data_IF_386204491884
#
_entry.id   IF_386204491884
#
_cell.length_a   1.000
_cell.length_b   1.000
_cell.length_c   1.000
_cell.angle_alpha   90.00
_cell.angle_beta   90.00
_cell.angle_gamma   90.00
#
_symmetry.space_group_name_H-M   'P 1'
#
loop_
_entity.id
_entity.type
_entity.pdbx_description
1 polymer ?
#
# COMPACT_ATOMS: atom_id res chain seq x y z
N UNK A 1 -3.94 2.93 -12.73
CA UNK A 1 -5.22 3.28 -12.58
C UNK A 1 -5.91 3.71 -11.06
N UNK A 2 -6.64 4.79 -10.73
CA UNK A 2 -7.35 5.13 -9.55
C UNK A 2 -8.63 4.93 -9.39
N UNK A 3 -8.94 4.49 -8.15
CA UNK A 3 -10.81 4.26 -7.70
C UNK A 3 -11.08 5.88 -8.25
N UNK A 4 -12.43 5.84 -8.47
CA UNK A 4 -13.05 6.71 -9.31
C UNK A 4 -13.54 7.41 -8.28
N UNK A 5 -13.06 8.62 -8.03
CA UNK A 5 -13.65 9.49 -6.77
C UNK A 5 -13.90 11.36 -7.12
N UNK A 6 -15.01 12.11 -6.50
CA UNK A 6 -15.43 12.65 -6.72
C UNK A 6 -15.40 13.70 -5.47
N UNK A 7 -14.77 15.01 -5.48
CA UNK A 7 -14.42 16.08 -4.40
C UNK A 7 -15.88 16.67 -4.04
N UNK A 8 -16.39 16.75 -3.13
CA UNK A 8 -17.44 17.31 -2.98
C UNK A 8 -17.70 18.38 -1.63
N UNK A 9 -18.33 19.53 -1.29
CA UNK A 9 -18.27 20.80 -0.45
C UNK A 9 -19.92 20.73 -0.01
N UNK A 10 -20.53 20.48 -0.66
CA UNK A 10 -21.66 20.02 -0.22
C UNK A 10 -22.84 19.04 -0.27
N UNK A 11 -23.60 18.94 0.61
CA UNK A 11 -24.03 17.45 0.56
C UNK A 11 -24.92 17.44 -0.06
N UNK A 12 -25.31 17.98 -1.69
CA UNK A 12 -26.21 17.89 -2.75
C UNK A 12 -25.09 17.66 -3.53
N UNK A 13 -24.04 17.86 -3.61
CA UNK A 13 -23.09 17.18 -4.55
C UNK A 13 -22.22 15.80 -4.16
N UNK A 14 -22.21 15.55 -2.49
CA UNK A 14 -22.28 14.15 -2.20
C UNK A 14 -23.35 13.39 -2.68
N UNK A 15 -24.60 13.97 -2.63
CA UNK A 15 -25.89 12.74 -3.33
C UNK A 15 -25.69 12.65 -4.77
N UNK A 16 -25.01 13.76 -5.42
CA UNK A 16 -25.26 13.72 -6.75
C UNK A 16 -23.98 13.16 -7.42
N UNK A 17 -23.01 12.97 -6.42
CA UNK A 17 -21.56 12.06 -6.79
C UNK A 17 -21.66 10.56 -6.56
N UNK A 18 -23.02 10.65 -5.43
CA UNK A 18 -23.05 8.57 -5.32
C UNK A 18 -24.01 8.68 -6.18
N UNK A 19 -24.80 9.04 -6.90
CA UNK A 19 -26.19 8.83 -8.23
C UNK A 19 -24.92 8.52 -9.23
N UNK A 20 -23.80 8.87 -9.61
CA UNK A 20 -22.92 9.28 -10.78
C UNK A 20 -22.45 8.08 -10.51
N UNK A 21 -21.19 7.46 -9.34
CA UNK A 21 -20.75 6.27 -9.26
C UNK A 21 -21.96 4.90 -9.15
N UNK A 22 -22.94 5.00 -8.96
CA UNK A 22 -23.97 4.09 -9.31
C UNK A 22 -23.61 2.55 -8.52
N UNK A 23 -22.48 2.53 -7.62
CA UNK A 23 -21.85 1.41 -6.79
C UNK A 23 -21.79 1.82 -5.51
N UNK A 24 -22.41 0.69 -4.88
CA UNK A 24 -22.49 0.80 -3.60
C UNK A 24 -21.75 -0.34 -2.83
N UNK A 25 -20.67 -0.41 -1.48
CA UNK A 25 -21.09 0.45 -0.67
C UNK A 25 -19.65 1.74 -1.38
N UNK A 26 -19.82 3.22 -0.70
CA UNK A 26 -19.40 4.35 -1.00
C UNK A 26 -18.25 4.68 -0.46
N UNK A 27 -16.89 4.62 -0.32
CA UNK A 27 -16.09 5.26 0.31
C UNK A 27 -16.09 6.65 0.75
N UNK A 28 -16.21 7.12 1.82
CA UNK A 28 -16.28 8.88 2.26
C UNK A 28 -14.50 9.25 3.04
N UNK A 29 -13.84 9.97 2.09
CA UNK A 29 -12.75 10.21 2.97
C UNK A 29 -12.82 12.06 2.89
N UNK A 30 -12.84 12.56 4.45
CA UNK A 30 -12.55 14.04 5.08
C UNK A 30 -11.68 14.47 4.13
N UNK A 31 -11.33 15.61 3.10
CA UNK A 31 -9.91 16.33 2.77
C UNK A 31 -9.19 16.36 4.34
N UNK A 32 -7.84 16.49 4.23
CA UNK A 32 -7.08 17.25 5.25
C UNK A 32 -7.58 16.52 6.69
N UNK A 33 -7.95 15.76 7.45
CA UNK A 33 -8.09 14.68 8.54
C UNK A 33 -6.64 13.47 8.40
N UNK A 34 -6.48 13.23 9.76
CA UNK A 34 -5.21 12.22 10.29
C UNK A 34 -6.57 11.05 10.82
N UNK A 35 -6.03 9.86 10.67
CA UNK A 35 -6.64 8.55 11.12
C UNK A 35 -7.92 7.86 11.04
N UNK A 36 -8.27 8.92 9.43
CA UNK A 36 -9.49 8.49 8.91
C UNK A 36 -10.97 9.22 9.68
N UNK A 37 -10.46 10.25 10.75
CA UNK A 37 -11.47 11.11 11.42
C UNK A 37 -12.97 11.87 10.42
N UNK A 38 -14.15 11.25 10.66
CA UNK A 38 -14.80 11.54 9.86
C UNK A 38 -15.25 11.07 8.83
N UNK A 39 -14.18 10.06 8.45
CA UNK A 39 -14.73 8.84 6.87
C UNK A 39 -15.68 7.89 7.25
N UNK A 40 -15.74 7.28 6.54
CA UNK A 40 -16.29 5.94 6.57
C UNK A 40 -16.92 5.43 5.55
N UNK A 41 -17.53 4.10 5.93
CA UNK A 41 -18.20 3.20 4.42
C UNK A 41 -19.76 3.59 3.95
N UNK A 42 -20.45 3.90 3.52
CA UNK A 42 -21.96 4.04 3.29
C UNK A 42 -22.34 2.94 2.57
N UNK A 43 -23.42 2.65 2.99
CA UNK A 43 -24.10 1.29 2.50
C UNK A 43 -25.50 1.35 1.69
N UNK A 44 -25.52 2.66 2.21
CA UNK A 44 -27.11 3.25 1.47
C UNK A 44 -27.09 4.85 2.11
N UNK A 45 -28.07 5.62 1.51
CA UNK A 45 -28.14 6.84 1.14
C UNK A 45 -27.74 7.38 2.55
N UNK A 46 -29.05 6.66 3.55
CA UNK A 46 -28.85 7.09 4.95
C UNK A 46 -27.91 7.52 5.21
N UNK A 47 -26.78 6.01 5.64
CA UNK A 47 -25.52 6.51 5.81
C UNK A 47 -24.37 7.21 5.45
N UNK A 48 -24.71 7.56 3.97
CA UNK A 48 -24.14 8.65 3.58
C UNK A 48 -24.19 9.59 3.65
N UNK A 49 -25.51 10.37 3.83
CA UNK A 49 -25.67 11.62 4.32
C UNK A 49 -25.16 11.51 5.97
N UNK A 50 -25.14 10.55 6.32
CA UNK A 50 -24.40 10.96 7.75
C UNK A 50 -23.17 10.87 8.33
N UNK A 51 -22.31 10.10 7.40
CA UNK A 51 -21.09 9.78 7.28
C UNK A 51 -20.45 11.24 7.11
N UNK A 52 -20.91 11.50 5.50
CA UNK A 52 -20.88 12.71 4.91
C UNK A 52 -20.44 14.48 5.47
N UNK A 53 -22.04 14.25 6.14
CA UNK A 53 -21.90 15.62 7.33
C UNK A 53 -20.71 15.57 8.11
N UNK A 54 -20.70 14.31 9.14
CA UNK A 54 -19.38 14.50 9.83
C UNK A 54 -18.22 14.62 9.28
N UNK A 55 -18.05 13.99 7.68
CA UNK A 55 -16.69 14.25 7.24
C UNK A 55 -16.57 15.89 6.97
N UNK A 56 -17.55 16.83 5.90
CA UNK A 56 -17.42 17.76 5.85
C UNK A 56 -16.97 18.71 6.97
N UNK A 57 -17.79 18.74 8.48
CA UNK A 57 -17.75 19.43 9.47
C UNK A 57 -16.17 19.00 10.14
N UNK A 58 -15.79 17.88 9.62
CA UNK A 58 -14.30 17.56 10.13
C UNK A 58 -13.18 17.97 9.64
N UNK A 59 -13.37 17.93 7.98
CA UNK A 59 -12.36 18.80 6.94
C UNK A 59 -11.69 19.93 7.25
N UNK A 60 -11.01 20.78 7.21
CA UNK A 60 -10.36 22.32 7.38
C UNK A 60 -10.56 22.75 6.39
N UNK A 61 -11.04 22.39 5.20
CA UNK A 61 -11.65 23.01 3.82
C UNK A 61 -13.53 22.46 3.44
N UNK A 62 -13.78 22.11 4.33
CA UNK A 62 -15.03 21.78 4.07
C UNK A 62 -15.55 20.58 2.67
N UNK A 63 -14.67 20.00 2.53
CA UNK A 63 -14.56 18.72 1.60
C UNK A 63 -14.62 17.61 1.88
N UNK A 64 -14.61 16.54 1.43
CA UNK A 64 -15.22 14.86 1.41
C UNK A 64 -14.73 14.71 -0.29
N UNK A 65 -14.06 13.39 0.09
CA UNK A 65 -13.81 12.70 -1.40
C UNK A 65 -15.25 11.22 -1.08
N UNK A 66 -16.00 10.95 -2.33
CA UNK A 66 -16.94 10.27 -2.40
C UNK A 66 -16.20 9.44 -3.40
N UNK A 67 -15.94 8.16 -3.07
CA UNK A 67 -15.06 7.23 -3.98
C UNK A 67 -15.97 5.86 -4.02
N UNK A 68 -15.60 4.89 -5.26
CA UNK A 68 -15.52 4.08 -5.44
C UNK A 68 -15.17 2.53 -4.63
N UNK A 69 -15.96 1.94 -3.89
CA UNK A 69 -14.99 1.01 -2.77
C UNK A 69 -14.49 -0.08 -3.04
N UNK A 70 -13.35 -0.32 -2.52
CA UNK A 70 -12.74 -1.43 -2.94
C UNK A 70 -12.67 -2.44 -1.98
N UNK A 71 -13.50 -2.56 -0.91
CA UNK A 71 -13.68 -3.70 -0.17
C UNK A 71 -13.62 -4.91 -0.65
N UNK A 72 -12.99 -5.77 0.63
CA UNK A 72 -12.80 -7.07 -0.14
C UNK A 72 -12.25 -7.59 -1.38
N UNK A 73 -11.72 -6.04 -1.58
CA UNK A 73 -10.25 -6.60 -3.12
C UNK A 73 -9.13 -6.95 -2.41
N UNK A 74 -7.75 -7.64 -2.63
CA UNK A 74 -6.89 -7.95 -2.04
C UNK A 74 -5.58 -6.69 -2.29
N UNK A 75 -5.06 -6.65 -1.14
CA UNK A 75 -4.20 -5.54 -0.83
C UNK A 75 -2.60 -6.27 -1.17
N UNK A 76 -1.85 -5.13 -1.96
CA UNK A 76 -0.67 -5.80 -2.41
C UNK A 76 0.21 -4.58 -1.96
N UNK A 77 1.61 -4.64 -1.66
CA UNK A 77 2.84 -4.05 -1.14
C UNK A 77 3.97 -3.89 -2.04
N UNK A 78 4.21 -3.07 -2.49
CA UNK A 78 5.45 -3.47 -3.47
C UNK A 78 6.69 -2.72 -2.86
N UNK A 79 7.59 -2.54 -2.17
CA UNK A 79 8.96 -2.02 -1.91
C UNK A 79 9.67 -1.84 -2.81
N UNK A 80 9.98 -0.02 -3.64
CA UNK A 80 10.89 0.04 -4.86
C UNK A 80 11.61 0.85 -4.13
N UNK A 81 13.20 1.13 -4.64
CA UNK A 81 14.18 1.73 -4.49
C UNK A 81 14.68 2.22 -6.13
N UNK A 82 14.62 3.72 -5.79
CA UNK A 82 15.22 4.42 -7.42
C UNK A 82 16.45 5.79 -7.06
N UNK A 83 17.61 5.59 -8.08
CA UNK A 83 18.76 6.09 -7.66
C UNK A 83 18.49 7.71 -8.45
N UNK A 84 19.05 8.53 -8.24
CA UNK A 84 19.70 9.59 -9.24
C UNK A 84 19.74 9.23 -10.67
N UNK A 85 20.48 8.26 -11.20
CA UNK A 85 21.00 7.83 -12.38
C UNK A 85 19.60 6.76 -13.25
N UNK A 86 18.42 6.95 -12.25
CA UNK A 86 17.11 6.14 -12.64
C UNK A 86 17.01 4.49 -12.83
N UNK A 87 17.78 4.52 -11.83
CA UNK A 87 18.21 2.64 -11.86
C UNK A 87 17.03 2.29 -11.02
N UNK A 88 16.24 1.54 -10.84
CA UNK A 88 15.07 1.37 -10.48
C UNK A 88 14.55 -0.41 -9.89
N UNK A 89 14.50 -0.87 -8.71
CA UNK A 89 14.45 -2.31 -8.09
C UNK A 89 13.72 -2.30 -7.71
N UNK A 90 12.60 -3.57 -7.89
CA UNK A 90 11.43 -3.79 -6.59
C UNK A 90 12.61 -4.85 -5.51
N UNK A 91 12.46 -4.42 -4.61
CA UNK A 91 13.38 -4.95 -3.32
C UNK A 91 12.36 -6.28 -2.93
N UNK A 92 11.00 -6.16 -3.01
CA UNK A 92 10.35 -6.66 -2.41
C UNK A 92 8.89 -6.74 -3.34
N UNK A 93 7.63 -7.57 -3.25
CA UNK A 93 6.42 -7.91 -3.15
C UNK A 93 5.73 -8.61 -2.34
N UNK A 94 4.82 -8.01 -1.49
CA UNK A 94 3.74 -8.57 -0.43
C UNK A 94 2.48 -8.72 -0.64
N UNK A 95 2.08 -9.49 -0.16
CA UNK A 95 0.64 -9.43 -0.13
C UNK A 95 -0.08 -9.41 1.31
N UNK A 96 -1.42 -8.85 1.73
CA UNK A 96 -2.01 -8.99 2.61
C UNK A 96 -3.22 -10.41 2.62
N UNK A 97 -2.81 -10.79 3.57
CA UNK A 97 -3.99 -12.00 3.44
C UNK A 97 -5.36 -11.81 4.64
N UNK A 98 -5.64 -10.43 5.15
CA UNK A 98 -6.30 -9.52 5.18
C UNK A 98 -7.12 -8.71 4.10
N UNK A 99 -8.22 -9.14 3.83
CA UNK A 99 -8.88 -7.83 2.69
C UNK A 99 -8.88 -6.58 3.32
N UNK A 100 -8.76 -5.95 1.80
CA UNK A 100 -9.02 -4.33 1.67
C UNK A 100 -10.13 -4.16 3.06
N UNK A 101 -9.56 -3.04 3.66
CA UNK A 101 -10.54 -2.38 4.85
C UNK A 101 -9.83 -2.68 6.17
N UNK A 102 -8.93 -3.66 6.49
CA UNK A 102 -8.24 -3.95 7.46
C UNK A 102 -7.00 -2.82 7.13
N UNK A 103 -6.60 -1.89 8.27
CA UNK A 103 -5.78 -1.40 8.25
C UNK A 103 -4.51 -2.08 7.96
N UNK A 104 -3.72 -1.84 7.01
CA UNK A 104 -2.44 -2.51 6.61
C UNK A 104 -1.71 -2.40 7.62
N UNK A 105 -1.35 -1.56 8.67
CA UNK A 105 -0.20 -2.54 9.98
C UNK A 105 -0.91 -3.43 10.46
N UNK A 106 -2.07 -3.88 10.93
CA UNK A 106 -2.71 -4.89 11.52
C UNK A 106 -3.17 -5.73 10.57
N UNK A 107 -3.22 -6.21 9.84
CA UNK A 107 -3.32 -7.22 8.05
C UNK A 107 -1.72 -7.79 8.58
N UNK A 108 -2.23 -9.45 8.44
CA UNK A 108 -1.08 -10.04 8.01
C UNK A 108 -0.70 -10.19 6.45
N UNK A 109 0.58 -10.08 6.77
CA UNK A 109 1.86 -10.01 5.29
C UNK A 109 2.69 -10.55 5.00
N UNK A 110 2.40 -11.42 3.75
CA UNK A 110 3.66 -12.88 3.35
C UNK A 110 4.07 -12.14 2.11
N UNK A 111 5.40 -12.29 2.26
CA UNK A 111 6.66 -12.10 1.09
C UNK A 111 7.01 -13.19 0.89
N UNK A 112 7.57 -13.68 -0.30
CA UNK A 112 6.86 -13.20 -1.24
C UNK A 112 5.38 -13.25 -1.83
N UNK A 113 4.92 -12.79 -2.87
CA UNK A 113 3.55 -13.04 -3.34
C UNK A 113 3.39 -14.84 -3.35
N UNK A 114 1.89 -15.21 -3.09
CA UNK A 114 1.68 -16.54 -2.99
C UNK A 114 0.50 -16.97 -3.80
N UNK A 115 -0.41 -15.31 -3.78
CA UNK A 115 -1.50 -16.05 -4.83
C UNK A 115 -1.53 -15.24 -6.18
N UNK A 116 -0.46 -14.77 -6.52
CA UNK A 116 -0.41 -14.01 -8.05
C UNK A 116 0.17 -14.70 -8.76
N UNK A 117 -0.42 -15.36 -10.43
CA UNK A 117 0.48 -15.34 -11.28
C UNK A 117 1.91 -14.38 -11.90
N UNK A 118 2.71 -15.01 -12.25
CA UNK A 118 3.71 -14.07 -12.84
C UNK A 118 3.56 -13.08 -13.93
N UNK A 119 2.45 -13.11 -14.58
CA UNK A 119 1.82 -12.07 -15.51
C UNK A 119 1.24 -11.34 -14.40
N UNK A 120 0.41 -11.14 -13.20
CA UNK A 120 -0.10 -10.35 -12.95
C UNK A 120 1.27 -9.41 -12.11
N UNK A 121 2.32 -10.38 -10.97
CA UNK A 121 3.28 -9.84 -10.36
C UNK A 121 4.16 -8.56 -11.54
N UNK A 122 4.00 -9.02 -12.93
CA UNK A 122 5.06 -8.28 -14.07
C UNK A 122 4.27 -7.36 -13.82
N UNK A 123 2.67 -6.75 -14.45
CA UNK A 123 2.19 -6.24 -14.16
C UNK A 123 2.28 -4.87 -13.72
N UNK A 124 2.21 -5.69 -12.16
CA UNK A 124 2.06 -4.51 -10.76
C UNK A 124 3.25 -4.34 -10.55
N UNK A 125 4.60 -4.45 -10.84
CA UNK A 125 5.62 -4.10 -10.76
C UNK A 125 6.21 -3.07 -11.82
N UNK A 126 5.22 -3.17 -13.55
CA UNK A 126 5.97 -2.18 -14.53
C UNK A 126 5.04 -0.97 -13.72
N UNK A 127 3.86 -1.17 -12.98
CA UNK A 127 3.06 0.13 -12.43
C UNK A 127 3.69 0.74 -11.33
N UNK A 128 4.06 -0.53 -10.55
CA UNK A 128 5.14 0.52 -9.35
C UNK A 128 5.98 1.28 -10.14
N UNK A 129 7.37 0.76 -10.77
CA UNK A 129 8.22 1.34 -11.51
C UNK A 129 7.81 2.59 -12.23
N UNK A 130 6.48 2.45 -12.95
CA UNK A 130 6.21 4.00 -14.04
C UNK A 130 5.83 4.88 -12.58
N UNK A 131 5.09 4.33 -11.92
CA UNK A 131 4.79 5.37 -10.22
C UNK A 131 5.96 6.20 -9.74
N UNK A 132 6.74 5.71 -9.40
CA UNK A 132 8.14 6.11 -8.80
C UNK A 132 8.57 7.23 -9.95
N UNK A 133 8.82 6.14 -11.05
CA UNK A 133 9.10 7.17 -11.97
C UNK A 133 8.97 9.22 -12.52
N UNK A 134 7.34 8.85 -12.43
CA UNK A 134 6.42 9.89 -13.04
C UNK A 134 6.25 10.82 -12.22
N UNK A 135 6.43 10.19 -10.68
CA UNK A 135 6.41 11.34 -9.44
C UNK A 135 7.99 11.66 -8.80
N UNK A 136 8.82 10.99 -9.66
CA UNK A 136 10.10 11.97 -9.70
C UNK A 136 10.79 11.27 -7.86
N UNK A 137 9.87 10.18 -7.59
CA UNK A 137 10.67 9.82 -6.35
C UNK A 137 12.06 9.30 -6.44
N UNK A 138 12.82 9.68 -5.28
CA UNK A 138 14.24 9.07 -5.43
C UNK A 138 14.61 8.02 -4.08
N UNK A 139 15.32 7.50 -3.52
CA UNK A 139 14.86 6.61 -2.25
C UNK A 139 14.54 5.36 -2.41
N UNK A 140 13.81 4.73 -1.07
CA UNK A 140 13.12 4.33 -1.10
C UNK A 140 11.20 4.41 -1.18
N UNK A 141 10.29 3.64 -1.46
CA UNK A 141 8.90 4.31 -1.71
C UNK A 141 8.56 2.65 -1.78
N UNK A 142 7.67 2.70 -0.74
CA UNK A 142 6.19 1.57 -0.61
C UNK A 142 5.39 2.24 -1.32
N UNK A 143 4.96 1.31 -2.79
CA UNK A 143 3.65 1.57 -3.15
C UNK A 143 2.50 0.23 -2.93
N UNK A 144 1.38 0.54 -3.09
CA UNK A 144 0.35 -0.09 -2.32
C UNK A 144 -0.80 -0.06 -3.39
N UNK A 145 -1.40 -1.41 -3.66
CA UNK A 145 -2.42 -1.47 -4.81
C UNK A 145 -3.30 -2.35 -3.96
N UNK A 146 -4.70 -2.17 -4.71
CA UNK A 146 -5.68 -3.21 -4.68
C UNK A 146 -6.09 -3.68 -5.86
N UNK A 147 -5.72 -5.29 -5.71
CA UNK A 147 -6.44 -6.19 -7.22
C UNK A 147 -7.97 -7.12 -6.60
N UNK A 148 -8.66 -6.71 -7.79
CA UNK A 148 -9.67 -7.67 -7.93
C UNK A 148 -9.71 -8.59 -8.29
N UNK A 149 -9.61 -10.13 -7.40
CA UNK A 149 -9.16 -11.64 -8.45
C UNK A 149 -10.60 -11.92 -9.45
N UNK A 150 -11.47 -11.67 -8.71
CA UNK A 150 -12.15 -11.82 -10.04
C UNK A 150 -12.34 -11.18 -11.53
N UNK A 151 -11.62 -9.90 -11.22
CA UNK A 151 -11.58 -9.25 -13.09
C UNK A 151 -10.55 -8.82 -13.56
N UNK A 152 -8.93 -9.14 -12.59
CA UNK A 152 -7.87 -8.57 -12.84
C UNK A 152 -7.82 -7.20 -12.64
N UNK A 153 -8.67 -6.51 -12.46
CA UNK A 153 -8.24 -5.18 -11.98
C UNK A 153 -7.73 -4.56 -11.10
N UNK A 154 -6.95 -3.52 -11.34
CA UNK A 154 -5.80 -3.03 -10.85
C UNK A 154 -6.16 -1.61 -10.22
N UNK A 155 -6.12 -0.96 -9.13
CA UNK A 155 -6.04 -0.10 -8.48
C UNK A 155 -4.78 0.45 -7.73
N UNK A 156 -4.30 1.75 -7.83
CA UNK A 156 -3.72 2.85 -6.77
C UNK A 156 -3.76 2.98 -5.69
N UNK A 157 -3.92 2.62 -4.43
CA UNK A 157 -4.22 2.92 -3.60
C UNK A 157 -3.50 4.13 -2.62
N UNK A 158 -1.93 3.81 -2.43
CA UNK A 158 -0.85 4.95 -2.08
C UNK A 158 0.04 4.79 -2.79
N UNK A 159 0.70 5.98 -2.28
CA UNK A 159 2.45 5.94 -2.57
C UNK A 159 2.92 6.19 -1.70
N UNK A 160 4.11 6.10 -1.11
CA UNK A 160 4.52 6.83 0.57
C UNK A 160 6.33 6.10 -0.10
N UNK A 161 6.47 8.26 -0.19
CA UNK A 161 7.72 7.77 -0.52
C UNK A 161 8.67 8.30 0.26
N UNK A 162 8.59 7.01 0.93
CA UNK A 162 9.91 7.11 2.39
C UNK A 162 9.64 5.53 2.69
N UNK A 163 10.71 5.41 3.45
CA UNK A 163 10.83 4.04 4.79
C UNK A 163 9.49 3.80 5.23
N UNK A 164 8.86 2.35 5.45
CA UNK A 164 7.83 2.21 5.88
C UNK A 164 8.14 1.02 7.17
N UNK A 165 7.17 0.68 8.07
CA UNK A 165 7.20 -0.60 8.33
C UNK A 165 7.37 -1.90 7.82
N UNK A 166 6.14 -1.79 6.37
CA UNK A 166 6.88 -2.74 5.81
C UNK A 166 8.49 -2.94 4.98
N UNK A 167 9.10 -2.15 4.52
CA UNK A 167 10.40 -2.06 4.88
C UNK A 167 11.32 -2.80 5.73
N UNK A 168 11.32 -2.81 6.93
CA UNK A 168 11.67 -3.21 7.42
C UNK A 168 11.90 -4.92 7.51
N UNK A 169 10.49 -5.38 7.07
CA UNK A 169 9.75 -6.43 7.04
C UNK A 169 10.66 -6.80 5.76
N UNK A 170 10.07 -6.47 4.59
CA UNK A 170 11.06 -6.54 3.25
C UNK A 170 12.61 -6.58 3.27
N UNK A 171 13.03 -6.14 4.29
CA UNK A 171 14.14 -6.06 4.71
C UNK A 171 15.23 -7.41 5.49
N UNK A 172 14.22 -7.77 5.95
CA UNK A 172 14.68 -9.23 6.78
C UNK A 172 13.90 -10.57 6.09
N UNK A 173 12.94 -10.42 5.02
CA UNK A 173 12.62 -11.58 3.84
C UNK A 173 13.63 -11.68 2.81
N UNK A 174 14.36 -10.31 2.16
CA UNK A 174 15.35 -10.45 0.66
C UNK A 174 16.28 -10.19 1.66
N UNK A 175 17.03 -9.82 2.72
CA UNK A 175 18.20 -9.64 3.11
C UNK A 175 18.61 -8.20 2.59
N UNK A 176 17.92 -7.79 1.75
CA UNK A 176 18.10 -6.31 1.32
C UNK A 176 18.12 -5.18 2.64
N UNK A 177 18.90 -4.31 3.09
CA UNK A 177 18.68 -3.63 3.91
C UNK A 177 18.24 -2.33 3.26
N UNK A 178 17.45 -2.05 2.85
CA UNK A 178 16.38 -1.03 2.53
C UNK A 178 16.58 0.24 3.00
N UNK A 179 16.56 0.51 4.68
CA UNK A 179 17.04 1.56 5.16
C UNK A 179 18.65 2.31 4.82
N UNK A 180 19.38 1.86 4.39
CA UNK A 180 21.12 2.03 4.97
C UNK A 180 21.10 2.10 3.23
N UNK A 181 20.29 1.67 2.11
CA UNK A 181 20.49 2.14 0.92
C UNK A 181 19.96 3.36 0.62
N UNK A 182 18.71 3.61 1.11
CA UNK A 182 17.98 4.88 1.33
C UNK A 182 19.25 5.73 1.77
N UNK A 183 19.34 5.73 2.95
CA UNK A 183 20.45 6.84 2.97
C UNK A 183 22.06 7.31 2.45
N UNK A 184 22.03 5.60 1.86
CA UNK A 184 23.27 5.98 0.89
C UNK A 184 22.97 6.70 -0.64
N UNK A 185 21.68 6.48 -1.28
CA UNK A 185 21.26 7.20 -2.07
C UNK A 185 21.10 8.70 -1.96
N UNK A 186 20.48 9.29 -0.71
CA UNK A 186 20.07 10.42 -0.10
C UNK A 186 21.77 10.95 -0.15
N UNK A 187 23.05 10.13 0.03
CA UNK A 187 24.25 10.99 -0.29
C UNK A 187 24.59 11.15 -1.06
N UNK A 188 23.92 10.33 -2.52
CA UNK A 188 24.61 10.58 -3.86
C UNK A 188 25.02 9.15 -4.63
N UNK A 189 24.78 8.41 -3.56
CA UNK A 189 25.16 6.89 -3.99
C UNK A 189 24.08 6.16 -5.62
N UNK A 190 24.62 5.87 -6.07
CA UNK A 190 23.89 5.14 -7.45
C UNK A 190 23.62 3.92 -6.53
N UNK A 191 22.32 2.72 -6.67
CA UNK A 191 22.32 1.57 -6.79
C UNK A 191 23.00 0.90 -7.07
N UNK A 192 23.61 0.60 -7.85
CA UNK A 192 25.18 -0.05 -8.36
C UNK A 192 26.15 0.11 -7.62
N UNK A 193 26.67 1.43 -7.27
CA UNK A 193 27.60 1.55 -6.23
C UNK A 193 27.56 0.79 -4.54
N UNK A 194 26.37 0.68 -4.63
CA UNK A 194 25.65 0.34 -3.74
C UNK A 194 25.52 -1.33 -3.36
N UNK A 195 25.05 -1.96 -4.52
CA UNK A 195 25.19 -3.26 -4.61
C UNK A 195 27.06 -3.96 -4.64
N UNK A 196 27.62 -3.42 -5.12
CA UNK A 196 28.46 -4.11 -5.47
C UNK A 196 29.51 -4.74 -4.17
N UNK A 197 28.86 -4.13 -2.86
CA UNK A 197 29.94 -4.34 -1.31
C UNK A 197 28.68 -4.94 -0.46
N UNK A 198 27.19 -4.93 -1.00
CA UNK A 198 26.54 -6.16 -0.14
C UNK A 198 26.29 -7.48 -1.16
N UNK A 199 26.66 -8.74 -0.71
CA UNK A 199 25.91 -9.40 -1.30
C UNK A 199 24.46 -9.88 -1.11
N UNK A 200 23.67 -9.56 -2.08
CA UNK A 200 22.08 -10.39 -1.66
C UNK A 200 22.25 -11.61 -1.58
N UNK A 201 21.68 -12.23 -0.82
CA UNK A 201 21.42 -13.54 -0.84
C UNK A 201 20.56 -14.63 -1.60
N UNK A 202 21.41 -15.37 -2.38
CA UNK A 202 20.83 -15.99 -3.66
C UNK A 202 19.31 -16.07 -3.46
N UNK A 203 18.47 -16.01 -4.22
CA UNK A 203 17.35 -16.43 -4.40
C UNK A 203 16.72 -17.71 -3.57
N UNK A 204 17.62 -18.93 -3.67
CA UNK A 204 17.61 -19.65 -2.98
C UNK A 204 16.98 -19.73 -1.21
N UNK A 205 17.82 -18.62 -0.80
CA UNK A 205 17.85 -18.22 0.71
C UNK A 205 16.45 -17.24 0.70
N UNK A 206 15.84 -17.20 0.14
CA UNK A 206 14.08 -16.15 0.41
C UNK A 206 13.70 -16.88 1.08
N UNK A 207 13.25 -16.73 2.33
CA UNK A 207 12.18 -17.45 3.54
C UNK A 207 10.83 -16.74 3.07
N UNK A 208 9.86 -17.54 2.93
CA UNK A 208 8.53 -17.13 3.23
C UNK A 208 8.27 -16.72 5.12
N UNK A 209 8.15 -15.30 4.34
CA UNK A 209 8.01 -14.56 6.17
C UNK A 209 6.63 -14.37 6.34
N UNK A 210 5.77 -15.29 7.42
CA UNK A 210 4.62 -14.66 7.39
C UNK A 210 4.53 -13.94 9.01
N UNK A 211 4.01 -12.89 8.96
CA UNK A 211 3.76 -11.77 10.19
C UNK A 211 2.95 -11.93 10.55
N UNK A 212 2.32 -12.35 11.58
CA UNK A 212 1.04 -12.12 12.45
C UNK A 212 1.03 -10.76 13.06
N UNK A 213 -0.24 -10.66 13.17
CA UNK A 213 -0.86 -8.69 14.21
C UNK A 213 0.57 -8.24 14.99
N UNK A 214 0.17 -6.87 14.76
CA UNK A 214 1.19 -6.37 15.71
C UNK A 214 0.51 -5.61 16.70
N UNK A 215 -0.11 -6.13 17.85
CA UNK A 215 -0.89 -6.04 19.03
C UNK A 215 -0.14 -4.73 19.33
N UNK A 216 -0.27 -3.32 19.22
CA UNK A 216 0.17 -2.23 20.31
C UNK A 216 0.10 -2.40 21.92
N UNK A 217 1.29 -3.51 22.50
CA UNK A 217 1.26 -3.46 23.34
C UNK A 217 2.53 -4.33 23.48
N UNK A 218 4.07 -3.80 23.78
CA UNK A 218 5.09 -4.48 24.13
C UNK A 218 4.84 -5.55 23.90
N UNK A 219 6.30 -5.65 22.54
CA UNK A 219 6.50 -6.80 22.19
C UNK A 219 8.51 -7.09 22.35
N UNK A 220 8.51 -7.92 23.20
CA UNK A 220 9.95 -8.42 23.62
C UNK A 220 10.72 -8.79 22.10
N UNK A 221 11.98 -8.32 21.79
CA UNK A 221 12.41 -9.27 20.32
C UNK A 221 12.76 -10.64 20.58
N UNK A 222 12.47 -11.16 21.32
CA UNK A 222 12.11 -13.07 21.43
C UNK A 222 10.45 -13.46 20.73
N UNK A 223 9.64 -12.66 20.61
CA UNK A 223 8.22 -12.89 19.96
C UNK A 223 8.14 -12.68 18.18
N UNK A 224 9.22 -12.77 17.63
CA UNK A 224 9.14 -12.97 16.39
C UNK A 224 9.45 -14.40 16.07
N UNK A 225 8.71 -15.33 15.70
CA UNK A 225 8.74 -16.42 15.10
C UNK A 225 8.68 -17.07 13.80
N UNK A 226 10.21 -16.37 13.30
CA UNK A 226 10.26 -17.10 11.69
C UNK A 226 9.66 -18.69 11.77
N UNK A 227 8.66 -18.69 10.69
CA UNK A 227 8.57 -20.24 10.88
C UNK A 227 9.05 -20.47 9.40
N UNK A 228 10.11 -21.43 9.52
CA UNK A 228 10.32 -22.08 7.61
C UNK A 228 9.62 -23.05 7.31
N UNK A 229 8.91 -22.66 6.64
CA UNK A 229 7.50 -23.57 6.01
C UNK A 229 8.56 -23.99 4.89
N UNK A 230 9.28 -25.66 4.58
CA UNK A 230 9.58 -25.96 3.49
C UNK A 230 8.34 -26.58 2.64
N UNK A 231 8.34 -26.62 1.72
CA UNK A 231 7.45 -27.21 0.51
C UNK A 231 8.09 -28.55 0.38
N UNK A 232 6.86 -29.65 1.12
CA UNK A 232 7.20 -31.41 0.99
C UNK A 232 7.61 -31.55 -0.90
#
# INVERSE_FOLDING_TARGET
PLSEAIACTTMNEVIAAAEQLASWPILIRPAFTLGGLGGGTAWDLGQLVEIATLGLRNSRINQVLIEESILGWQELEYEVMRDDADNVIIVCAMENIDPMGVHTGESVVVAPLQSFSDADHQILRDQAIALIRALNIKGGCNVQFAFNQSTGEIRVIEVNPRVSRSSALASKATGYPIARMGAKNAAGYTLDESLEKELLLPLSQLSIIVLSKFHAGHLTSSELSIEHWVPA
#
